data_IF_285323857706
#
_entry.id   IF_285323857706
#
_cell.length_a   1.000
_cell.length_b   1.000
_cell.length_c   1.000
_cell.angle_alpha   90.00
_cell.angle_beta   90.00
_cell.angle_gamma   90.00
#
_symmetry.space_group_name_H-M   'P 1'
#
loop_
_entity.id
_entity.type
_entity.pdbx_description
1 polymer ?
#
# COMPACT_ATOMS: atom_id res chain seq x y z
N UNK A 1 16.17 6.40 12.80
CA UNK A 1 14.87 6.66 13.44
C UNK A 1 14.13 5.43 13.52
N UNK A 2 12.61 5.30 14.44
CA UNK A 2 12.12 4.09 14.48
C UNK A 2 11.00 4.10 14.07
N UNK A 3 10.62 2.59 13.47
CA UNK A 3 9.13 2.96 12.87
C UNK A 3 8.37 1.59 13.89
N UNK A 4 7.27 1.89 13.63
CA UNK A 4 6.21 0.97 14.44
C UNK A 4 4.97 0.82 13.44
N UNK A 5 4.31 -0.55 13.23
CA UNK A 5 3.35 -0.71 12.45
C UNK A 5 2.10 -2.03 13.25
N UNK A 6 1.02 -1.31 13.29
CA UNK A 6 0.08 -2.37 13.26
C UNK A 6 -0.95 -2.49 12.43
N UNK A 7 -1.88 -3.30 12.53
CA UNK A 7 -3.48 -3.79 12.20
C UNK A 7 -4.37 -2.43 12.06
N UNK A 8 -4.96 -2.00 11.42
CA UNK A 8 -5.73 -0.92 11.60
C UNK A 8 -7.27 -2.20 11.91
N UNK A 9 -7.93 -1.23 13.16
CA UNK A 9 -9.02 -1.72 13.46
C UNK A 9 -9.97 -0.56 12.94
N UNK A 10 -11.38 -1.47 13.34
CA UNK A 10 -12.45 -0.61 12.71
C UNK A 10 -12.35 0.89 13.17
N UNK A 11 -12.06 0.83 14.81
CA UNK A 11 -12.25 2.09 15.65
C UNK A 11 -11.35 3.11 15.06
N UNK A 12 -10.37 2.33 14.61
CA UNK A 12 -8.97 3.12 14.03
C UNK A 12 -9.38 4.16 12.56
N UNK A 13 -10.41 3.14 12.03
CA UNK A 13 -10.74 4.12 10.41
C UNK A 13 -11.06 5.85 10.82
N UNK A 14 -11.66 5.99 11.54
CA UNK A 14 -12.39 7.36 12.33
C UNK A 14 -11.17 8.18 12.43
N UNK A 15 -10.29 8.11 12.81
CA UNK A 15 -9.50 8.61 13.51
C UNK A 15 -8.05 8.89 12.70
N UNK A 16 -7.74 8.13 11.95
CA UNK A 16 -6.79 8.20 10.42
C UNK A 16 -7.02 8.66 9.24
N UNK A 17 -8.28 8.04 9.15
CA UNK A 17 -8.33 8.25 7.19
C UNK A 17 -8.17 9.51 6.66
N UNK A 18 -8.73 10.43 7.56
CA UNK A 18 -8.14 12.21 7.00
C UNK A 18 -6.52 11.99 6.52
N UNK A 19 -5.88 11.48 7.62
CA UNK A 19 -3.98 11.88 8.11
C UNK A 19 -3.51 10.83 6.70
N UNK A 20 -4.50 9.57 6.35
CA UNK A 20 -4.19 8.53 5.19
C UNK A 20 -4.72 9.08 3.79
N UNK A 21 -5.40 9.50 3.70
CA UNK A 21 -6.01 10.66 2.39
C UNK A 21 -4.68 11.54 2.02
N UNK A 22 -4.62 12.31 2.86
CA UNK A 22 -3.49 13.20 2.78
C UNK A 22 -2.20 12.77 2.56
N UNK A 23 -1.72 12.17 3.35
CA UNK A 23 -0.34 10.88 2.37
C UNK A 23 -0.74 10.38 1.12
N UNK A 24 -2.04 9.79 0.55
CA UNK A 24 -2.43 9.49 -0.52
C UNK A 24 -2.44 10.63 -1.35
N UNK A 25 -3.22 11.93 -0.80
CA UNK A 25 -3.55 12.93 -2.06
C UNK A 25 -1.92 13.56 -2.64
N UNK A 26 -1.24 13.60 -1.70
CA UNK A 26 -0.11 14.38 -1.96
C UNK A 26 0.91 13.59 -2.90
N UNK A 27 0.96 12.38 -2.52
CA UNK A 27 1.57 11.46 -3.20
C UNK A 27 1.53 11.04 -4.99
N UNK A 28 0.49 11.05 -4.99
CA UNK A 28 -0.76 10.92 -6.40
C UNK A 28 -0.79 11.99 -7.07
N UNK A 29 -1.01 13.09 -6.78
CA UNK A 29 -0.69 14.62 -7.30
C UNK A 29 0.85 14.75 -8.43
N UNK A 30 1.49 13.79 -8.09
CA UNK A 30 2.74 14.20 -8.61
C UNK A 30 2.56 12.79 -9.80
N UNK A 31 2.05 11.92 -9.71
CA UNK A 31 2.12 10.41 -10.02
C UNK A 31 0.74 10.31 -11.19
N UNK A 32 -0.19 10.90 -10.78
CA UNK A 32 -1.55 10.72 -11.39
C UNK A 32 -2.64 11.79 -10.51
N UNK A 33 -2.47 12.96 -11.29
CA UNK A 33 -3.81 13.69 -11.04
C UNK A 33 -4.74 13.39 -11.81
N UNK A 34 -5.64 14.22 -10.61
CA UNK A 34 -7.54 13.29 -11.23
C UNK A 34 -7.82 14.51 -11.84
N UNK A 35 -7.39 16.12 -11.63
CA UNK A 35 -8.34 16.79 -12.35
C UNK A 35 -9.47 17.36 -11.02
N UNK A 36 -9.96 16.75 -10.22
CA UNK A 36 -10.65 16.83 -9.51
C UNK A 36 -10.70 17.81 -7.77
N UNK A 37 -11.25 18.59 -7.00
CA UNK A 37 -10.85 18.81 -6.03
C UNK A 37 -10.25 17.84 -5.19
N UNK A 38 -9.72 18.27 -3.85
CA UNK A 38 -9.19 17.49 -2.44
C UNK A 38 -10.59 17.04 -2.43
N UNK A 39 -11.91 17.80 -1.56
CA UNK A 39 -12.95 17.31 -1.45
C UNK A 39 -13.75 15.97 -1.80
N UNK A 40 -13.72 16.06 -3.53
CA UNK A 40 -14.39 15.52 -4.20
C UNK A 40 -13.12 13.99 -4.00
N UNK A 41 -12.03 14.42 -4.59
CA UNK A 41 -11.49 12.39 -4.02
C UNK A 41 -11.10 12.33 -2.81
N UNK A 42 -10.83 13.09 -1.74
CA UNK A 42 -11.55 12.36 -0.57
C UNK A 42 -12.85 11.58 -0.78
N UNK A 43 -13.72 11.71 -0.89
CA UNK A 43 -15.25 11.44 -1.21
C UNK A 43 -15.55 10.31 -1.95
N UNK A 44 -14.34 10.54 -2.80
CA UNK A 44 -14.84 9.25 -3.74
C UNK A 44 -14.00 7.94 -3.05
N UNK A 45 -12.81 8.06 -2.65
CA UNK A 45 -11.79 7.49 -2.03
C UNK A 45 -12.56 7.03 -0.69
N UNK A 46 -12.59 7.43 -0.19
CA UNK A 46 -13.45 7.23 0.97
C UNK A 46 -14.55 6.13 1.06
N UNK A 47 -16.05 6.97 0.04
CA UNK A 47 -17.01 5.79 -0.09
C UNK A 47 -16.15 4.91 -0.73
N UNK A 48 -15.47 4.23 -1.12
CA UNK A 48 -15.30 3.22 -2.03
C UNK A 48 -14.28 2.41 -0.71
N UNK A 49 -13.46 2.87 -0.26
CA UNK A 49 -12.23 2.38 0.57
C UNK A 49 -12.47 1.40 1.85
N UNK A 50 -13.58 2.70 2.72
CA UNK A 50 -13.96 2.75 3.88
C UNK A 50 -15.03 0.85 4.09
N UNK A 51 -15.80 0.73 3.20
CA UNK A 51 -16.41 -0.81 3.20
C UNK A 51 -15.65 -1.82 2.69
N UNK A 52 -15.05 -1.77 2.37
CA UNK A 52 -13.97 -2.79 1.78
C UNK A 52 -13.34 -3.10 3.58
N UNK A 53 -12.71 -1.84 3.98
CA UNK A 53 -11.83 -2.44 5.06
C UNK A 53 -13.23 -2.86 6.30
N UNK A 54 -13.71 -2.57 6.05
CA UNK A 54 -15.32 -2.63 7.34
C UNK A 54 -15.42 -4.16 7.55
N UNK A 55 -15.82 -4.59 5.98
CA UNK A 55 -15.95 -6.05 5.52
C UNK A 55 -14.85 -7.59 5.28
N UNK A 56 -13.41 -6.32 5.60
CA UNK A 56 -12.47 -7.28 6.08
C UNK A 56 -11.80 -7.77 4.72
N UNK A 57 -12.48 -7.37 3.33
CA UNK A 57 -11.63 -7.61 1.86
C UNK A 57 -10.49 -7.33 1.72
N UNK A 58 -10.08 -6.17 2.46
CA UNK A 58 -8.66 -5.83 2.49
C UNK A 58 -8.19 -5.76 3.86
N UNK A 59 -7.08 -5.53 3.87
CA UNK A 59 -6.59 -5.26 5.55
C UNK A 59 -5.83 -3.72 5.30
N UNK A 60 -5.16 -3.36 6.52
CA UNK A 60 -4.23 -1.96 6.46
C UNK A 60 -3.68 -2.19 7.47
N UNK A 61 -2.48 -1.97 7.37
CA UNK A 61 -1.52 -1.81 8.43
C UNK A 61 -0.61 -0.76 8.47
N UNK A 62 -1.27 0.06 9.16
CA UNK A 62 -1.02 1.26 9.67
C UNK A 62 0.68 1.70 10.44
N UNK A 63 1.30 2.55 9.10
CA UNK A 63 2.41 2.71 9.82
C UNK A 63 3.12 3.92 10.31
N UNK A 64 4.06 3.96 11.65
CA UNK A 64 3.84 5.47 12.61
C UNK A 64 5.80 5.86 12.82
N UNK A 65 5.98 6.47 12.81
CA UNK A 65 7.09 7.22 13.16
C UNK A 65 7.15 8.26 14.60
N UNK A 66 7.64 7.84 15.43
CA UNK A 66 7.84 8.50 16.90
C UNK A 66 5.99 8.55 17.19
N UNK A 67 5.45 8.13 17.10
CA UNK A 67 3.97 8.18 17.09
C UNK A 67 3.19 8.70 16.41
N UNK A 68 3.67 9.28 15.28
CA UNK A 68 2.57 9.57 14.12
C UNK A 68 2.69 8.99 13.40
N UNK A 69 1.39 8.83 12.63
CA UNK A 69 1.42 7.92 11.60
C UNK A 69 2.16 8.69 10.17
N UNK A 70 3.03 7.71 9.36
CA UNK A 70 4.00 8.44 8.45
C UNK A 70 3.33 7.48 7.30
N UNK A 71 2.43 6.56 7.04
CA UNK A 71 2.54 5.64 6.04
C UNK A 71 1.50 4.76 6.45
N UNK A 72 0.66 3.91 5.33
CA UNK A 72 -0.18 2.75 5.34
C UNK A 72 0.49 1.87 4.25
N UNK A 73 -0.36 0.80 4.54
CA UNK A 73 -0.04 -1.09 3.25
C UNK A 73 -1.42 -1.11 3.31
N UNK A 74 -1.86 -1.28 2.46
CA UNK A 74 -3.29 -2.06 1.70
C UNK A 74 -2.94 -3.52 1.16
N UNK A 75 -3.44 -4.50 2.17
CA UNK A 75 -3.16 -6.10 1.19
C UNK A 75 -4.16 -7.02 1.17
N UNK A 76 -3.96 -8.08 0.49
CA UNK A 76 -5.40 -9.07 1.35
C UNK A 76 -4.37 -10.13 0.65
N UNK A 77 -4.94 -11.59 0.95
CA UNK A 77 -4.53 -12.87 0.82
C UNK A 77 -5.49 -13.18 -0.21
N UNK A 78 -5.01 -14.40 -0.83
CA UNK A 78 -5.89 -15.09 -2.22
C UNK A 78 -5.74 -16.15 -2.60
N UNK A 79 -6.22 -17.10 -1.41
CA UNK A 79 -5.61 -18.65 -2.15
C UNK A 79 -4.27 -18.49 -1.15
N UNK A 80 -3.03 -18.89 -2.02
CA UNK A 80 -1.57 -19.19 -1.45
C UNK A 80 -0.88 -17.58 -2.05
N UNK A 81 -1.42 -16.87 -2.59
CA UNK A 81 -1.06 -15.60 -3.01
C UNK A 81 -1.32 -14.77 -1.87
N UNK A 82 0.05 -13.45 -1.46
CA UNK A 82 -0.52 -12.41 -0.87
C UNK A 82 -0.23 -11.12 -1.62
N UNK A 83 -1.30 -10.20 -1.74
CA UNK A 83 -1.56 -9.27 -2.52
C UNK A 83 -0.89 -7.98 -1.90
N UNK A 84 0.10 -7.21 -2.14
CA UNK A 84 0.63 -6.08 -1.97
C UNK A 84 -0.18 -5.08 -2.84
N UNK A 85 -1.52 -4.33 -2.01
CA UNK A 85 -2.48 -3.58 -2.47
C UNK A 85 -2.08 -2.27 -2.81
N UNK A 86 -1.62 -1.62 -1.92
CA UNK A 86 -1.35 0.19 -1.36
C UNK A 86 -0.68 -0.06 -1.22
N UNK A 87 0.56 1.05 -1.14
CA UNK A 87 1.86 1.31 0.02
C UNK A 87 1.70 2.84 -0.41
N UNK A 88 1.79 3.56 1.14
CA UNK A 88 2.03 5.10 0.86
C UNK A 88 2.55 5.30 2.24
N UNK A 89 3.66 6.26 1.85
CA UNK A 89 4.65 6.75 2.72
C UNK A 89 4.51 8.11 2.78
N UNK A 90 4.75 9.13 4.05
CA UNK A 90 4.92 10.38 3.71
C UNK A 90 6.24 10.69 2.62
N UNK A 91 6.19 11.90 2.05
CA UNK A 91 7.41 12.15 1.42
C UNK A 91 8.81 12.08 2.20
N UNK A 92 8.89 12.61 3.36
CA UNK A 92 9.82 12.86 4.11
C UNK A 92 10.44 11.39 4.75
N UNK A 93 9.85 10.38 4.51
CA UNK A 93 10.10 9.42 4.86
C UNK A 93 10.43 8.10 3.74
N UNK A 94 10.16 8.72 2.54
CA UNK A 94 10.75 7.83 1.16
C UNK A 94 12.54 8.14 1.50
N UNK A 95 13.09 6.72 0.69
CA UNK A 95 14.61 6.46 0.42
C UNK A 95 14.93 6.15 1.81
N UNK A 96 14.46 6.16 3.11
CA UNK A 96 14.97 5.93 4.71
C UNK A 96 15.09 4.51 4.93
N UNK A 97 15.04 3.84 4.33
CA UNK A 97 14.65 2.37 4.79
C UNK A 97 13.76 1.72 5.56
N UNK A 98 12.32 2.50 5.05
CA UNK A 98 11.17 2.11 5.90
C UNK A 98 10.86 0.92 4.96
N UNK A 99 10.98 1.01 3.83
CA UNK A 99 10.01 -0.04 2.63
C UNK A 99 10.81 -1.72 3.65
N UNK A 100 11.83 -1.52 4.05
CA UNK A 100 12.84 -2.85 4.23
C UNK A 100 12.05 -3.18 5.56
N UNK A 101 12.42 -2.55 6.19
CA UNK A 101 11.79 -2.66 7.77
C UNK A 101 9.89 -3.19 7.56
N UNK A 102 9.39 -2.42 6.82
CA UNK A 102 7.96 -2.95 6.76
C UNK A 102 8.15 -4.51 6.07
N UNK A 103 8.78 -5.06 5.27
CA UNK A 103 8.65 -5.76 4.24
C UNK A 103 9.28 -7.20 5.54
N UNK A 104 9.98 -6.99 6.38
CA UNK A 104 10.38 -7.83 7.52
C UNK A 104 9.34 -7.99 8.26
N UNK A 105 8.40 -6.60 9.05
CA UNK A 105 7.73 -6.87 9.15
C UNK A 105 6.27 -7.63 9.48
N UNK A 106 6.52 -7.62 7.59
CA UNK A 106 5.40 -8.73 6.93
C UNK A 106 5.48 -10.17 6.90
N UNK A 107 6.54 -10.58 7.13
CA UNK A 107 7.07 -11.29 7.28
C UNK A 107 6.22 -12.68 8.84
N UNK A 108 5.98 -11.40 9.45
CA UNK A 108 4.85 -12.02 10.33
C UNK A 108 3.79 -11.97 10.64
N UNK A 109 3.22 -11.46 9.11
CA UNK A 109 1.76 -10.95 8.54
C UNK A 109 1.47 -12.06 7.81
N UNK A 110 2.43 -12.02 7.08
CA UNK A 110 2.16 -13.26 5.88
C UNK A 110 1.55 -14.69 6.16
N UNK A 111 0.93 -15.26 5.74
CA UNK A 111 -0.07 -16.72 6.38
C UNK A 111 1.33 -17.64 5.67
N UNK A 112 1.18 -18.87 6.78
CA UNK A 112 2.53 -19.66 6.87
C UNK A 112 1.26 -20.21 5.15
N UNK A 113 2.02 -21.26 4.11
CA UNK A 113 1.76 -21.84 3.07
C UNK A 113 1.34 -20.27 2.12
N UNK A 114 1.58 -19.32 2.10
CA UNK A 114 1.64 -18.73 1.36
C UNK A 114 2.90 -19.17 -0.15
N UNK A 115 2.50 -18.96 -1.03
CA UNK A 115 3.08 -19.15 -2.22
C UNK A 115 4.04 -18.27 -2.95
N UNK A 116 2.92 -17.32 -3.89
CA UNK A 116 3.61 -16.38 -4.40
C UNK A 116 3.14 -15.02 -3.46
N UNK A 117 3.99 -13.77 -3.77
CA UNK A 117 3.59 -12.24 -3.31
C UNK A 117 3.09 -11.82 -4.94
N UNK A 118 2.95 -10.53 -5.10
CA UNK A 118 2.28 -9.93 -6.30
C UNK A 118 1.79 -8.65 -5.78
N UNK A 119 2.30 -7.37 -6.91
CA UNK A 119 1.75 -6.46 -6.26
C UNK A 119 1.40 -5.81 -7.68
N UNK A 120 0.99 -4.39 -8.29
CA UNK A 120 0.62 -3.93 -9.38
C UNK A 120 1.60 -2.51 -9.28
N UNK A 121 2.15 -2.19 -9.99
CA UNK A 121 2.84 -0.20 -10.11
C UNK A 121 2.82 -0.03 -11.50
N UNK A 122 1.87 1.11 -11.52
CA UNK A 122 1.50 2.47 -12.38
C UNK A 122 2.73 2.46 -13.07
N UNK A 123 3.11 2.30 -14.75
CA UNK A 123 3.77 2.36 -15.60
C UNK A 123 4.93 3.37 -15.88
N UNK A 124 4.46 4.74 -15.24
CA UNK A 124 5.09 5.99 -14.84
C UNK A 124 5.86 5.80 -14.20
N UNK A 125 5.26 4.87 -12.86
CA UNK A 125 5.64 4.90 -11.64
C UNK A 125 7.09 4.22 -11.23
N UNK A 126 8.52 4.62 -12.08
CA UNK A 126 9.61 3.76 -11.82
C UNK A 126 10.00 3.24 -10.81
N UNK A 127 10.11 4.24 -9.72
CA UNK A 127 10.62 4.27 -8.44
C UNK A 127 9.54 3.16 -7.53
N UNK A 128 8.18 2.46 -7.97
CA UNK A 128 7.70 1.19 -7.34
C UNK A 128 8.61 0.21 -8.19
N UNK A 129 8.68 0.42 -9.13
CA UNK A 129 8.57 -0.75 -9.90
C UNK A 129 10.39 -1.25 -9.64
N UNK A 130 10.83 -0.19 -9.38
CA UNK A 130 12.30 -0.77 -8.85
C UNK A 130 12.25 -1.48 -7.20
N UNK A 131 11.26 -1.06 -6.12
CA UNK A 131 11.41 -1.57 -5.30
C UNK A 131 10.85 -2.92 -5.50
N UNK A 132 10.07 -3.13 -6.63
CA UNK A 132 9.26 -4.39 -6.64
C UNK A 132 10.40 -5.56 -7.20
N UNK A 133 11.21 -4.86 -7.81
CA UNK A 133 12.18 -5.99 -8.60
C UNK A 133 13.34 -6.41 -7.85
N UNK A 134 13.65 -5.39 -6.51
CA UNK A 134 14.30 -5.70 -5.76
C UNK A 134 13.82 -6.57 -4.67
N UNK A 135 12.60 -6.90 -4.40
CA UNK A 135 11.96 -7.73 -3.68
C UNK A 135 12.29 -9.15 -4.47
N UNK A 136 12.73 -9.26 -6.08
CA UNK A 136 12.53 -10.52 -6.30
C UNK A 136 11.62 -10.65 -7.21
N UNK A 137 10.85 -9.61 -7.40
CA UNK A 137 9.36 -10.22 -8.46
C UNK A 137 9.59 -9.67 -10.00
N UNK A 138 9.20 -9.92 -10.53
CA UNK A 138 9.35 -9.99 -11.99
C UNK A 138 7.83 -9.70 -13.12
N UNK A 139 7.58 -8.49 -13.82
CA UNK A 139 6.23 -8.49 -14.60
C UNK A 139 6.09 -9.78 -14.68
N UNK A 140 4.48 -9.67 -14.78
CA UNK A 140 3.63 -11.20 -15.19
C UNK A 140 2.72 -10.80 -16.32
N UNK A 141 2.53 -9.61 -16.48
CA UNK A 141 1.84 -8.61 -17.23
C UNK A 141 1.18 -7.89 -17.14
N UNK A 142 -0.24 -7.17 -17.62
CA UNK A 142 -0.15 -5.71 -17.25
C UNK A 142 -2.30 -5.66 -16.53
N UNK A 143 -2.27 -4.56 -15.55
CA UNK A 143 -3.84 -4.22 -15.25
C UNK A 143 -4.34 -4.40 -16.43
N UNK A 144 -6.06 -4.76 -16.15
CA UNK A 144 -6.82 -4.56 -17.23
C UNK A 144 -7.43 -3.41 -17.76
N UNK A 145 -7.07 -2.20 -17.44
CA UNK A 145 -6.68 -0.85 -18.04
C UNK A 145 -5.58 -0.54 -19.31
N UNK A 146 -4.42 -1.58 -18.82
CA UNK A 146 -2.81 -1.49 -19.16
C UNK A 146 -2.27 0.01 -18.78
N UNK A 147 -2.64 0.52 -17.54
CA UNK A 147 -1.96 1.58 -16.45
C UNK A 147 -1.42 1.14 -15.99
N UNK A 148 -0.92 -0.30 -15.22
CA UNK A 148 -0.20 -0.47 -14.55
C UNK A 148 0.54 -1.94 -15.18
N UNK A 149 2.14 -1.79 -14.05
CA UNK A 149 2.46 -3.35 -14.78
C UNK A 149 2.37 -4.48 -13.31
N UNK A 150 1.65 -5.56 -13.90
CA UNK A 150 1.19 -6.66 -13.08
C UNK A 150 2.81 -7.30 -12.59
N UNK A 151 3.34 -7.15 -11.16
CA UNK A 151 4.55 -8.30 -10.61
C UNK A 151 3.93 -9.52 -9.80
N UNK A 152 4.87 -10.09 -10.22
CA UNK A 152 4.96 -11.42 -8.91
C UNK A 152 5.69 -12.39 -9.03
N UNK A 153 6.18 -13.03 -7.82
CA UNK A 153 7.21 -13.71 -6.79
C UNK A 153 7.15 -14.54 -6.76
N UNK A 154 7.97 -15.67 -6.31
CA UNK A 154 7.82 -17.01 -5.30
C UNK A 154 7.97 -16.32 -3.64
N UNK A 155 7.26 -16.34 -2.93
CA UNK A 155 7.80 -16.12 -1.49
C UNK A 155 7.89 -17.54 -0.75
N UNK A 156 9.38 -17.15 -0.58
CA UNK A 156 10.27 -17.92 0.13
C UNK A 156 10.65 -18.10 1.64
#
# INVERSE_FOLDING_TARGET
MRFGFRQMKNEDISVFIDEMFEILASNMSAVAPTGNSYDEDYKTWSESAVPVWREGKRSVILIFCEDKLCGFFQYFVSDTTFRMDEIQFKKEYQGCGLFAELYHYLTTVIPAGTRYVEAFARKENLKSQGILEHLGLSVVGESKNGNSLHFKGEYK
#
